data_IF_095694837548
#
_entry.id   IF_095694837548
#
_cell.length_a   1.000
_cell.length_b   1.000
_cell.length_c   1.000
_cell.angle_alpha   90.00
_cell.angle_beta   90.00
_cell.angle_gamma   90.00
#
_symmetry.space_group_name_H-M   'P 1'
#
loop_
_entity.id
_entity.type
_entity.pdbx_description
1 polymer ?
#
# COMPACT_ATOMS: atom_id res chain seq x y z
N UNK A 1 -11.40 -11.57 13.68
CA UNK A 1 -10.60 -11.88 12.65
C UNK A 1 -9.12 -10.11 13.10
N UNK A 2 -8.04 -10.55 12.98
CA UNK A 2 -7.53 -9.47 13.73
C UNK A 2 -7.02 -8.34 11.83
N UNK A 3 -6.39 -7.49 12.53
CA UNK A 3 -6.62 -5.95 11.56
C UNK A 3 -5.80 -6.29 10.33
N UNK A 4 -4.52 -7.39 10.53
CA UNK A 4 -3.71 -7.80 9.63
C UNK A 4 -4.81 -8.45 8.45
N UNK A 5 -4.89 -9.59 9.02
CA UNK A 5 -5.82 -10.52 8.03
C UNK A 5 -6.98 -9.57 7.70
N UNK A 6 -7.53 -8.98 8.17
CA UNK A 6 -8.70 -8.09 7.37
C UNK A 6 -8.22 -7.31 6.46
N UNK A 7 -7.44 -6.56 6.81
CA UNK A 7 -6.50 -6.02 5.46
C UNK A 7 -5.91 -6.76 4.24
N UNK A 8 -5.81 -7.88 4.84
CA UNK A 8 -5.34 -8.78 3.50
C UNK A 8 -6.55 -8.98 2.77
N UNK A 9 -7.56 -9.91 3.48
CA UNK A 9 -9.03 -10.08 2.48
C UNK A 9 -9.44 -8.84 2.07
N UNK A 10 -9.13 -7.97 2.32
CA UNK A 10 -9.77 -6.60 1.77
C UNK A 10 -9.27 -6.47 0.74
N UNK A 11 -7.87 -6.60 0.24
CA UNK A 11 -7.15 -6.98 -1.00
C UNK A 11 -7.55 -7.58 -1.37
N UNK A 12 -7.46 -9.00 -1.42
CA UNK A 12 -8.18 -10.36 -2.41
C UNK A 12 -9.54 -9.87 -2.69
N UNK A 13 -10.39 -9.05 -1.81
CA UNK A 13 -11.87 -8.48 -2.03
C UNK A 13 -11.86 -7.69 -3.10
N UNK A 14 -11.02 -6.63 -3.19
CA UNK A 14 -10.26 -5.21 -4.00
C UNK A 14 -10.42 -6.22 -5.58
N UNK A 15 -9.82 -7.16 -5.72
CA UNK A 15 -9.45 -7.68 -6.88
C UNK A 15 -10.07 -8.59 -7.19
N UNK A 16 -10.88 -8.84 -6.94
CA UNK A 16 -12.22 -9.52 -7.24
C UNK A 16 -13.53 -8.52 -7.97
N UNK A 17 -13.52 -7.25 -7.01
CA UNK A 17 -14.23 -6.34 -7.31
C UNK A 17 -14.26 -5.93 -8.51
N UNK A 18 -12.94 -5.41 -9.43
CA UNK A 18 -11.70 -4.90 -10.16
C UNK A 18 -11.97 -5.77 -11.62
N UNK A 19 -12.83 -7.22 -11.67
CA UNK A 19 -13.07 -7.74 -12.57
C UNK A 19 -13.33 -6.71 -13.83
N UNK A 20 -14.54 -6.61 -13.25
CA UNK A 20 -15.23 -5.60 -14.52
C UNK A 20 -15.13 -3.92 -13.80
N UNK A 21 -14.18 -3.06 -14.65
CA UNK A 21 -13.95 -1.82 -14.26
C UNK A 21 -15.18 -0.88 -15.46
N UNK A 22 -16.57 -1.56 -15.88
CA UNK A 22 -17.74 -1.17 -16.52
C UNK A 22 -18.90 -0.59 -15.11
N UNK A 23 -18.57 -2.13 -14.00
CA UNK A 23 -19.86 -2.08 -13.09
C UNK A 23 -19.38 -0.86 -12.01
N UNK A 24 -20.27 0.43 -11.88
CA UNK A 24 -20.19 1.10 -10.69
C UNK A 24 -19.96 0.96 -9.23
N UNK A 25 -21.04 -0.39 -9.23
CA UNK A 25 -21.34 -0.84 -7.85
C UNK A 25 -19.65 -1.79 -7.92
N UNK A 26 -19.03 -2.22 -8.52
CA UNK A 26 -18.03 -2.84 -8.42
C UNK A 26 -16.94 -2.18 -8.02
N UNK A 27 -17.00 -0.66 -8.39
CA UNK A 27 -15.93 0.25 -8.37
C UNK A 27 -16.00 0.99 -6.72
N UNK A 28 -17.49 0.82 -6.32
CA UNK A 28 -17.49 1.64 -5.06
C UNK A 28 -17.28 0.61 -3.71
N UNK A 29 -17.39 -0.25 -4.13
CA UNK A 29 -17.06 -1.53 -3.42
C UNK A 29 -15.72 -1.62 -3.16
N UNK A 30 -14.82 -1.41 -4.28
CA UNK A 30 -13.60 -1.63 -4.33
C UNK A 30 -12.83 -0.18 -3.75
N UNK A 31 -13.40 1.04 -3.71
CA UNK A 31 -12.84 2.18 -3.13
C UNK A 31 -13.46 2.08 -1.62
N UNK A 32 -14.49 1.67 -0.90
CA UNK A 32 -14.69 1.51 0.36
C UNK A 32 -13.40 0.23 0.88
N UNK A 33 -13.10 -0.43 0.20
CA UNK A 33 -12.65 -1.64 0.97
C UNK A 33 -10.81 -0.77 0.91
N UNK A 34 -10.70 -0.03 -0.02
CA UNK A 34 -9.28 0.74 -0.03
C UNK A 34 -9.50 1.59 0.80
N UNK A 35 -10.43 2.83 1.26
CA UNK A 35 -10.64 3.48 2.33
C UNK A 35 -10.80 2.88 3.84
N UNK A 36 -11.00 1.10 3.93
CA UNK A 36 -10.85 0.37 5.26
C UNK A 36 -9.88 0.21 5.48
N UNK A 37 -8.60 0.02 4.20
CA UNK A 37 -7.68 -0.36 4.60
C UNK A 37 -6.49 0.66 5.25
N UNK A 38 -7.04 1.59 4.67
CA UNK A 38 -6.63 3.36 4.83
C UNK A 38 -6.45 3.57 6.44
N UNK A 39 -7.76 3.09 6.78
CA UNK A 39 -7.88 3.37 8.34
C UNK A 39 -7.76 2.20 9.30
N UNK A 40 -7.48 0.56 8.60
CA UNK A 40 -6.47 0.01 9.20
C UNK A 40 -5.61 0.28 9.76
N UNK A 41 -4.47 1.01 8.58
CA UNK A 41 -3.29 1.32 8.86
C UNK A 41 -3.33 2.61 9.99
N UNK A 42 -4.08 3.32 10.13
CA UNK A 42 -4.17 4.64 10.95
C UNK A 42 -4.24 3.99 12.35
N UNK A 43 -5.38 2.98 11.91
CA UNK A 43 -5.62 2.48 13.11
C UNK A 43 -4.50 1.70 14.63
N UNK A 44 -3.27 0.81 13.81
CA UNK A 44 -2.16 0.51 13.94
C UNK A 44 -1.62 1.24 14.52
N UNK A 45 -1.41 2.11 13.92
CA UNK A 45 -0.62 3.63 14.16
C UNK A 45 -1.22 4.29 15.50
N UNK A 46 -2.27 4.31 15.63
CA UNK A 46 -2.59 4.83 16.54
C UNK A 46 -2.58 4.17 17.81
N UNK A 47 -3.17 3.12 17.95
CA UNK A 47 -3.62 2.09 18.66
C UNK A 47 -2.96 1.15 18.93
N UNK A 48 -2.54 0.35 18.06
CA UNK A 48 -1.96 -0.91 18.14
C UNK A 48 -0.29 -0.68 17.41
N UNK A 49 0.03 -0.60 18.40
CA UNK A 49 1.78 0.26 17.48
C UNK A 49 2.61 -1.47 17.52
N UNK A 50 2.57 -2.42 18.59
CA UNK A 50 2.64 -3.54 18.66
C UNK A 50 2.32 -4.56 17.41
N UNK A 51 1.24 -3.84 16.29
CA UNK A 51 1.16 -4.57 14.90
C UNK A 51 1.84 -4.14 13.63
N UNK A 52 3.02 -3.35 14.23
CA UNK A 52 3.82 -2.31 13.29
C UNK A 52 4.48 -3.61 12.88
N UNK A 53 5.47 -4.14 13.31
CA UNK A 53 6.47 -5.25 12.74
C UNK A 53 5.67 -6.54 11.72
N UNK A 54 4.63 -6.55 11.88
CA UNK A 54 4.02 -7.76 11.67
C UNK A 54 3.36 -6.78 10.41
N UNK A 55 3.08 -5.26 9.57
CA UNK A 55 2.17 -4.84 8.74
C UNK A 55 3.61 -4.38 8.25
N UNK A 56 4.62 -4.11 9.09
CA UNK A 56 5.44 -3.60 7.73
C UNK A 56 6.29 -5.36 6.81
N UNK A 57 6.21 -5.86 7.34
CA UNK A 57 6.46 -7.52 6.50
C UNK A 57 5.36 -7.56 5.42
N UNK A 58 4.29 -6.87 5.35
CA UNK A 58 3.54 -7.57 3.88
C UNK A 58 4.41 -6.19 2.47
N UNK A 59 5.07 -5.36 3.25
CA UNK A 59 6.01 -5.11 1.65
C UNK A 59 6.79 -5.92 1.06
N UNK A 60 7.38 -7.19 1.83
CA UNK A 60 8.69 -8.30 1.63
C UNK A 60 6.83 -9.45 0.62
N UNK A 61 5.76 -9.28 0.70
CA UNK A 61 4.93 -9.99 -0.20
C UNK A 61 5.62 -10.53 -1.44
N UNK A 62 5.28 -11.59 -1.57
CA UNK A 62 5.30 -11.81 -3.44
C UNK A 62 4.12 -11.64 -3.94
N UNK A 63 2.53 -11.37 -3.58
CA UNK A 63 1.90 -10.54 -4.25
C UNK A 63 2.03 -9.01 -4.57
N UNK A 64 2.31 -8.55 -5.68
CA UNK A 64 2.40 -7.20 -5.76
C UNK A 64 1.29 -6.48 -4.84
N UNK A 65 0.06 -6.34 -5.26
CA UNK A 65 -0.96 -5.53 -4.98
C UNK A 65 -0.59 -5.57 -2.87
N UNK A 66 -0.36 -6.53 -2.72
CA UNK A 66 -0.14 -6.63 -1.10
C UNK A 66 1.10 -5.79 -1.03
N UNK A 67 2.20 -6.05 -1.74
CA UNK A 67 3.36 -4.97 -1.80
C UNK A 67 3.01 -3.69 -1.74
N UNK A 68 2.57 -3.50 -2.44
CA UNK A 68 1.90 -1.81 -3.32
C UNK A 68 1.01 -0.80 -2.21
N UNK A 69 0.34 -1.61 -1.50
CA UNK A 69 -0.77 -1.13 -0.67
C UNK A 69 -0.06 -0.94 0.65
N UNK A 70 0.71 -2.27 0.90
CA UNK A 70 1.60 -1.89 2.48
C UNK A 70 2.18 -0.96 2.41
N UNK A 71 3.08 -0.60 1.25
CA UNK A 71 4.36 0.42 1.03
C UNK A 71 4.04 1.47 1.06
N UNK A 72 2.78 2.09 0.30
CA UNK A 72 2.38 3.49 0.53
C UNK A 72 1.68 3.12 1.51
N UNK A 73 0.56 2.85 2.15
CA UNK A 73 0.17 2.79 3.37
C UNK A 73 0.96 3.09 4.75
N UNK A 74 2.60 2.47 4.72
CA UNK A 74 3.70 3.02 5.07
C UNK A 74 4.26 4.09 5.33
N UNK A 75 4.30 4.78 4.31
CA UNK A 75 4.64 6.15 4.23
C UNK A 75 3.93 7.04 4.16
N UNK A 76 2.43 6.67 3.75
CA UNK A 76 1.80 8.30 4.01
C UNK A 76 0.57 8.37 5.14
N UNK A 77 0.69 7.10 5.77
CA UNK A 77 -0.60 7.14 6.68
C UNK A 77 0.04 6.61 8.26
N UNK A 78 1.70 5.94 8.68
CA UNK A 78 2.31 5.37 9.13
C UNK A 78 3.70 5.99 9.59
N UNK A 79 3.91 5.90 10.83
CA UNK A 79 5.41 6.37 10.84
C UNK A 79 6.43 5.53 11.10
N UNK A 80 7.58 4.96 10.25
CA UNK A 80 8.58 4.24 10.69
C UNK A 80 9.94 4.59 10.29
N UNK A 81 10.61 4.29 11.04
CA UNK A 81 12.40 4.74 11.14
C UNK A 81 12.75 4.99 9.42
N UNK A 82 13.97 5.57 9.44
CA UNK A 82 14.40 6.16 7.77
C UNK A 82 14.89 4.17 6.92
N UNK A 83 15.39 3.40 7.78
CA UNK A 83 15.56 2.15 7.18
C UNK A 83 14.37 1.42 6.70
N UNK A 84 13.64 1.33 7.54
CA UNK A 84 12.11 1.09 7.16
C UNK A 84 11.17 1.59 5.97
N UNK A 85 11.57 3.14 6.54
CA UNK A 85 10.98 3.90 5.08
C UNK A 85 11.61 3.75 3.68
N UNK A 86 12.86 3.45 3.53
CA UNK A 86 13.70 3.20 2.62
C UNK A 86 13.18 1.75 2.16
N UNK A 87 13.11 0.51 2.99
CA UNK A 87 11.89 -0.62 2.40
C UNK A 87 11.03 -0.87 1.98
N UNK A 88 10.12 0.44 2.48
CA UNK A 88 9.10 0.88 1.27
C UNK A 88 9.35 1.32 0.07
N UNK A 89 10.00 2.49 0.06
CA UNK A 89 10.62 2.89 -1.26
C UNK A 89 10.71 1.99 -2.43
N UNK A 90 11.72 1.52 -1.81
CA UNK A 90 11.99 0.33 -2.68
C UNK A 90 11.26 -0.61 -2.87
N UNK A 91 9.94 -1.05 -2.41
CA UNK A 91 9.07 -1.64 -3.04
C UNK A 91 7.97 -0.86 -4.23
N UNK A 92 7.93 0.33 -3.79
CA UNK A 92 7.39 1.41 -4.60
C UNK A 92 8.00 1.28 -5.84
N UNK A 93 9.52 1.69 -6.09
CA UNK A 93 10.53 1.45 -6.73
C UNK A 93 10.19 0.58 -7.85
N UNK A 94 10.06 -0.91 -7.03
CA UNK A 94 10.56 -1.86 -7.87
C UNK A 94 9.00 -2.11 -8.68
N UNK A 95 8.04 -2.19 -8.01
CA UNK A 95 6.66 -1.83 -8.57
C UNK A 95 6.61 -0.76 -9.86
N UNK A 96 7.38 0.34 -9.60
CA UNK A 96 7.72 1.44 -11.13
C UNK A 96 8.63 0.84 -12.24
N UNK A 97 9.07 0.00 -11.69
CA UNK A 97 10.18 -0.58 -12.73
C UNK A 97 9.67 -1.52 -13.44
N UNK A 98 9.10 -2.63 -12.79
CA UNK A 98 8.88 -4.39 -13.31
C UNK A 98 7.30 -4.21 -12.80
N UNK A 99 6.87 -3.72 -13.16
CA UNK A 99 5.13 -4.30 -12.99
C UNK A 99 4.94 -4.43 -14.12
N UNK A 100 3.70 -5.86 -14.44
CA UNK A 100 3.42 -5.97 -16.05
C UNK A 100 2.32 -5.14 -15.78
N UNK A 101 1.74 -4.55 -15.05
CA UNK A 101 0.85 -3.81 -15.46
C UNK A 101 1.22 -2.20 -15.54
N UNK A 102 1.24 -2.00 -16.83
CA UNK A 102 1.54 -0.09 -17.15
C UNK A 102 0.77 0.55 -16.11
N UNK A 103 0.01 0.95 -15.99
CA UNK A 103 -0.72 1.98 -15.23
C UNK A 103 -0.03 1.73 -13.78
N UNK A 104 0.17 0.26 -13.22
CA UNK A 104 0.69 0.39 -12.13
C UNK A 104 2.40 0.97 -12.27
N UNK A 105 2.76 0.85 -13.01
CA UNK A 105 4.23 1.77 -13.43
C UNK A 105 4.15 2.69 -13.16
N UNK A 106 3.46 3.45 -14.51
CA UNK A 106 3.20 5.11 -14.21
C UNK A 106 2.82 5.32 -12.99
N UNK A 107 1.72 5.58 -12.48
CA UNK A 107 0.96 5.67 -11.35
C UNK A 107 2.47 5.38 -10.24
N UNK A 108 3.44 4.50 -9.82
CA UNK A 108 4.16 4.50 -8.89
C UNK A 108 5.32 5.22 -9.21
N UNK A 109 5.12 5.45 -10.60
CA UNK A 109 6.75 6.59 -11.26
C UNK A 109 5.99 8.10 -10.65
N UNK A 110 4.99 8.47 -10.93
CA UNK A 110 4.73 9.87 -10.62
C UNK A 110 4.43 9.84 -8.90
N UNK A 111 4.22 8.98 -8.49
CA UNK A 111 4.07 8.82 -6.54
C UNK A 111 5.36 9.46 -6.11
N UNK A 112 6.38 7.97 -6.75
CA UNK A 112 7.79 8.53 -5.71
C UNK A 112 8.41 10.09 -6.41
N UNK A 113 8.30 10.35 -7.64
CA UNK A 113 8.44 11.51 -8.15
C UNK A 113 7.95 13.11 -7.08
N UNK A 114 6.61 13.24 -6.76
CA UNK A 114 6.02 13.60 -5.60
C UNK A 114 6.46 13.21 -4.19
N UNK A 115 6.65 12.20 -3.81
CA UNK A 115 7.06 12.02 -2.58
C UNK A 115 8.77 12.52 -2.11
N UNK A 116 9.22 12.53 -3.63
CA UNK A 116 10.82 12.89 -3.06
C UNK A 116 10.75 14.42 -3.30
N UNK A 117 10.09 14.85 -3.86
CA UNK A 117 9.89 16.14 -3.97
C UNK A 117 9.50 16.92 -2.46
N UNK A 118 8.75 16.20 -1.78
CA UNK A 118 7.89 16.65 -0.73
C UNK A 118 8.99 15.88 0.74
N UNK A 119 10.22 14.62 0.46
CA UNK A 119 11.02 14.13 1.52
C UNK A 119 12.35 14.43 0.88
N UNK A 120 12.88 15.34 0.37
CA UNK A 120 14.50 15.31 0.23
C UNK A 120 15.08 14.25 0.82
N UNK A 121 15.13 14.29 1.99
CA UNK A 121 15.66 13.45 2.93
C UNK A 121 15.53 12.24 2.89
N UNK A 122 15.12 11.98 2.13
CA UNK A 122 14.64 9.99 1.89
C UNK A 122 15.07 9.59 0.26
N UNK A 123 15.88 10.83 -0.07
CA UNK A 123 16.62 10.14 -0.87
C UNK A 123 18.11 9.78 -1.21
N UNK A 124 18.49 8.49 -1.64
CA UNK A 124 19.54 7.96 -0.90
C UNK A 124 20.88 8.50 -2.04
#
# INVERSE_FOLDING_TARGET
MDLIEEYLDNIANMRLSLDDYGDRKKVRISNKLGDRNRKIATIIEQKHPELKGRFLCLIESEDEDTRGWAAHHALEVMSYDFPDRQKALRAIADIAENSQDRIERLGNTIWLKQYFEKHPEDIE
#
